data_IF_856345367915
#
_entry.id   IF_856345367915
#
_cell.length_a   1.000
_cell.length_b   1.000
_cell.length_c   1.000
_cell.angle_alpha   90.00
_cell.angle_beta   90.00
_cell.angle_gamma   90.00
#
_symmetry.space_group_name_H-M   'P 1'
#
loop_
_entity.id
_entity.type
_entity.pdbx_description
1 polymer ?
2 non-polymer ?
3 water ?
#
# COMPACT_ATOMS: atom_id res chain seq x y z
N UNK A 1 14.81 -29.86 -3.76
CA UNK A 1 15.06 -28.43 -3.60
C UNK A 1 13.84 -27.71 -3.05
N UNK A 2 14.08 -26.72 -2.20
CA UNK A 2 12.98 -25.88 -1.72
C UNK A 2 12.35 -25.08 -2.85
N UNK A 3 13.13 -24.79 -3.89
CA UNK A 3 12.63 -24.01 -5.02
C UNK A 3 11.51 -24.75 -5.75
N UNK A 4 11.74 -26.02 -6.10
CA UNK A 4 10.72 -26.79 -6.80
C UNK A 4 9.52 -27.09 -5.90
N UNK A 5 9.76 -27.29 -4.60
CA UNK A 5 8.64 -27.39 -3.67
C UNK A 5 7.77 -26.16 -3.73
N UNK A 6 8.39 -24.98 -3.78
CA UNK A 6 7.60 -23.75 -3.81
C UNK A 6 6.85 -23.60 -5.14
N UNK A 7 7.51 -23.97 -6.24
CA UNK A 7 6.83 -23.98 -7.52
C UNK A 7 5.58 -24.86 -7.46
N UNK A 8 5.73 -26.10 -6.96
CA UNK A 8 4.59 -27.00 -6.92
C UNK A 8 3.50 -26.47 -6.01
N UNK A 9 3.87 -25.83 -4.90
CA UNK A 9 2.86 -25.25 -4.03
C UNK A 9 2.12 -24.11 -4.71
N UNK A 10 2.83 -23.30 -5.50
CA UNK A 10 2.18 -22.22 -6.24
C UNK A 10 1.21 -22.76 -7.28
N UNK A 11 1.55 -23.89 -7.90
CA UNK A 11 0.66 -24.47 -8.90
C UNK A 11 -0.72 -24.80 -8.33
N UNK A 12 -0.86 -24.92 -7.02
CA UNK A 12 -2.16 -25.24 -6.42
C UNK A 12 -3.06 -24.03 -6.21
N UNK A 13 -2.51 -22.82 -6.25
CA UNK A 13 -3.29 -21.60 -6.08
C UNK A 13 -3.24 -20.69 -7.29
N UNK A 14 -2.31 -20.91 -8.22
CA UNK A 14 -2.08 -20.08 -9.39
C UNK A 14 -3.04 -20.52 -10.49
N UNK A 15 -3.40 -19.59 -11.38
CA UNK A 15 -4.28 -19.94 -12.49
C UNK A 15 -3.52 -20.78 -13.51
N UNK A 16 -4.16 -21.77 -14.13
CA UNK A 16 -3.44 -22.65 -15.04
C UNK A 16 -3.23 -22.03 -16.40
N UNK A 17 -2.18 -22.50 -17.07
CA UNK A 17 -1.88 -22.08 -18.43
C UNK A 17 -0.73 -21.09 -18.49
N UNK A 18 -0.49 -20.61 -19.70
CA UNK A 18 0.53 -19.60 -19.93
C UNK A 18 -0.15 -18.27 -20.22
N UNK A 19 0.13 -17.23 -19.43
CA UNK A 19 -0.46 -15.91 -19.72
C UNK A 19 0.07 -15.27 -20.98
N UNK A 20 1.27 -15.63 -21.44
CA UNK A 20 1.82 -15.09 -22.67
C UNK A 20 0.99 -15.47 -23.90
N UNK A 21 -0.07 -16.24 -23.68
CA UNK A 21 -0.98 -16.64 -24.75
C UNK A 21 -2.15 -15.69 -24.94
N UNK A 22 -2.40 -14.76 -24.01
CA UNK A 22 -3.37 -13.70 -24.23
C UNK A 22 -2.84 -12.32 -23.86
N UNK A 23 -1.57 -12.19 -23.51
CA UNK A 23 -0.96 -10.90 -23.16
C UNK A 23 0.22 -10.61 -24.07
N UNK A 24 0.36 -9.35 -24.48
CA UNK A 24 1.48 -8.94 -25.31
C UNK A 24 1.75 -7.46 -25.10
N UNK A 25 2.77 -6.95 -25.77
CA UNK A 25 3.15 -5.53 -25.73
C UNK A 25 3.53 -5.11 -24.32
N UNK A 26 4.52 -5.82 -23.76
CA UNK A 26 4.96 -5.57 -22.40
C UNK A 26 5.78 -4.28 -22.35
N UNK A 27 5.35 -3.33 -21.52
CA UNK A 27 6.02 -2.06 -21.33
C UNK A 27 6.43 -1.98 -19.87
N UNK A 28 7.72 -2.08 -19.60
CA UNK A 28 8.22 -2.02 -18.23
C UNK A 28 7.95 -0.64 -17.62
N UNK A 29 7.32 -0.64 -16.43
CA UNK A 29 6.97 0.60 -15.75
C UNK A 29 7.42 0.60 -14.29
N UNK A 30 7.87 -0.54 -13.77
CA UNK A 30 8.31 -0.56 -12.39
C UNK A 30 9.37 -1.61 -12.13
N UNK A 31 10.26 -1.31 -11.19
CA UNK A 31 11.25 -2.27 -10.72
C UNK A 31 11.18 -2.33 -9.19
N UNK A 32 12.24 -2.83 -8.57
CA UNK A 32 12.29 -2.91 -7.13
C UNK A 32 12.68 -4.27 -6.59
N UNK A 33 11.87 -4.80 -5.66
CA UNK A 33 12.22 -6.04 -4.96
C UNK A 33 12.28 -7.22 -5.91
N UNK A 34 13.29 -7.25 -6.79
CA UNK A 34 13.51 -8.33 -7.76
C UNK A 34 12.21 -8.77 -8.43
N UNK A 35 11.49 -7.79 -8.95
CA UNK A 35 10.24 -8.02 -9.62
C UNK A 35 9.87 -6.82 -10.45
N UNK A 36 9.62 -7.03 -11.74
CA UNK A 36 9.31 -5.93 -12.66
C UNK A 36 7.81 -5.87 -12.87
N UNK A 37 7.29 -4.66 -12.99
CA UNK A 37 5.89 -4.45 -13.31
C UNK A 37 5.80 -3.84 -14.70
N UNK A 38 5.03 -4.48 -15.56
CA UNK A 38 4.85 -4.08 -16.95
C UNK A 38 3.39 -3.80 -17.22
N UNK A 39 3.14 -3.05 -18.28
CA UNK A 39 1.81 -2.90 -18.84
C UNK A 39 1.68 -3.88 -19.99
N UNK A 40 0.51 -4.51 -20.09
CA UNK A 40 0.26 -5.49 -21.15
C UNK A 40 -1.15 -5.30 -21.69
N UNK A 41 -1.36 -5.79 -22.91
CA UNK A 41 -2.64 -5.77 -23.57
C UNK A 41 -3.25 -7.17 -23.57
N UNK A 42 -4.57 -7.24 -23.46
CA UNK A 42 -5.31 -8.48 -23.48
C UNK A 42 -5.76 -8.73 -24.91
N UNK A 43 -5.26 -9.80 -25.53
CA UNK A 43 -5.59 -10.09 -26.93
C UNK A 43 -7.09 -10.21 -27.14
N UNK A 44 -7.79 -10.79 -26.16
CA UNK A 44 -9.23 -11.00 -26.31
C UNK A 44 -9.99 -9.68 -26.44
N UNK A 45 -9.71 -8.74 -25.54
CA UNK A 45 -10.50 -7.51 -25.46
C UNK A 45 -9.73 -6.25 -25.80
N UNK A 46 -8.41 -6.29 -25.88
CA UNK A 46 -7.64 -5.07 -26.07
C UNK A 46 -7.50 -4.21 -24.84
N UNK A 47 -8.05 -4.62 -23.70
CA UNK A 47 -7.93 -3.86 -22.47
C UNK A 47 -6.51 -3.96 -21.92
N UNK A 48 -6.14 -2.99 -21.09
CA UNK A 48 -4.80 -2.93 -20.52
C UNK A 48 -4.80 -3.44 -19.09
N UNK A 49 -3.75 -4.17 -18.74
CA UNK A 49 -3.56 -4.68 -17.39
C UNK A 49 -2.11 -4.41 -16.98
N UNK A 50 -1.86 -4.57 -15.69
CA UNK A 50 -0.51 -4.54 -15.15
C UNK A 50 -0.11 -5.96 -14.77
N UNK A 51 1.11 -6.33 -15.12
CA UNK A 51 1.65 -7.66 -14.82
C UNK A 51 2.88 -7.47 -13.96
N UNK A 52 2.81 -7.96 -12.72
CA UNK A 52 3.97 -8.00 -11.84
C UNK A 52 4.61 -9.38 -11.98
N UNK A 53 5.86 -9.41 -12.41
CA UNK A 53 6.61 -10.64 -12.59
C UNK A 53 7.75 -10.67 -11.56
N UNK A 54 7.74 -11.66 -10.69
CA UNK A 54 8.72 -11.80 -9.62
C UNK A 54 9.47 -13.11 -9.80
N UNK A 55 10.79 -13.04 -9.93
CA UNK A 55 11.61 -14.24 -9.97
C UNK A 55 11.67 -14.87 -8.59
N UNK A 56 11.32 -16.16 -8.51
CA UNK A 56 11.23 -16.85 -7.23
C UNK A 56 12.59 -17.17 -6.62
N UNK A 57 13.64 -17.23 -7.44
CA UNK A 57 14.98 -17.46 -6.90
C UNK A 57 15.60 -16.22 -6.29
N UNK A 58 14.95 -15.06 -6.41
CA UNK A 58 15.53 -13.82 -5.91
C UNK A 58 14.58 -13.14 -4.94
N UNK A 59 14.16 -13.85 -3.88
CA UNK A 59 13.21 -13.32 -2.92
C UNK A 59 13.76 -13.50 -1.51
N UNK A 60 13.66 -12.45 -0.70
CA UNK A 60 14.06 -12.59 0.70
C UNK A 60 13.00 -13.34 1.49
N UNK A 61 11.72 -13.16 1.15
CA UNK A 61 10.62 -13.87 1.80
C UNK A 61 9.62 -14.28 0.71
N UNK A 62 9.76 -15.53 0.25
CA UNK A 62 8.86 -16.05 -0.78
C UNK A 62 7.43 -16.19 -0.28
N UNK A 63 7.27 -16.51 1.02
CA UNK A 63 5.95 -16.72 1.60
C UNK A 63 5.02 -15.55 1.32
N UNK A 64 5.54 -14.32 1.40
CA UNK A 64 4.71 -13.14 1.17
C UNK A 64 4.04 -13.19 -0.19
N UNK A 65 4.76 -13.64 -1.22
CA UNK A 65 4.14 -13.87 -2.52
C UNK A 65 2.89 -14.71 -2.38
N UNK A 66 3.02 -15.89 -1.73
CA UNK A 66 1.86 -16.66 -1.29
C UNK A 66 0.74 -15.74 -0.82
N UNK A 67 0.99 -15.02 0.28
CA UNK A 67 0.00 -14.11 0.84
C UNK A 67 -0.66 -13.30 -0.28
N UNK A 68 0.15 -12.60 -1.06
CA UNK A 68 -0.40 -11.67 -2.05
C UNK A 68 -1.35 -12.38 -3.02
N UNK A 69 -0.96 -13.58 -3.49
CA UNK A 69 -1.83 -14.25 -4.46
C UNK A 69 -3.02 -14.93 -3.81
N UNK A 70 -2.94 -15.25 -2.53
CA UNK A 70 -4.02 -15.98 -1.87
C UNK A 70 -5.00 -15.03 -1.21
N UNK A 71 -4.49 -14.06 -0.46
CA UNK A 71 -5.36 -13.13 0.25
C UNK A 71 -6.09 -12.23 -0.72
N UNK A 72 -5.44 -11.83 -1.81
CA UNK A 72 -6.02 -10.81 -2.68
C UNK A 72 -6.83 -11.38 -3.84
N UNK A 73 -6.73 -12.66 -4.12
CA UNK A 73 -7.55 -13.22 -5.19
C UNK A 73 -9.00 -13.23 -4.76
N UNK A 74 -9.89 -12.91 -5.70
CA UNK A 74 -11.31 -12.76 -5.45
C UNK A 74 -11.65 -11.60 -4.53
N UNK A 75 -10.66 -10.80 -4.14
CA UNK A 75 -10.92 -9.62 -3.34
C UNK A 75 -11.41 -8.50 -4.25
N UNK A 76 -12.50 -7.83 -3.84
CA UNK A 76 -13.12 -6.79 -4.66
C UNK A 76 -13.50 -5.62 -3.77
N UNK A 77 -12.89 -4.48 -4.01
CA UNK A 77 -13.20 -3.24 -3.31
C UNK A 77 -12.83 -2.07 -4.19
N UNK A 78 -13.66 -1.03 -4.20
CA UNK A 78 -13.46 0.07 -5.13
C UNK A 78 -12.20 0.86 -4.84
N UNK A 79 -11.62 0.70 -3.65
CA UNK A 79 -10.42 1.41 -3.24
C UNK A 79 -9.21 0.48 -3.13
N UNK A 80 -9.30 -0.71 -3.70
CA UNK A 80 -8.21 -1.67 -3.69
C UNK A 80 -7.95 -2.11 -5.11
N UNK A 81 -6.68 -2.14 -5.52
CA UNK A 81 -6.31 -2.65 -6.84
C UNK A 81 -6.76 -4.09 -6.94
N UNK A 82 -7.56 -4.39 -7.95
CA UNK A 82 -8.10 -5.73 -8.10
C UNK A 82 -7.10 -6.61 -8.85
N UNK A 83 -6.88 -7.82 -8.34
CA UNK A 83 -6.12 -8.82 -9.06
C UNK A 83 -7.07 -9.70 -9.86
N UNK A 84 -6.75 -9.93 -11.12
CA UNK A 84 -7.59 -10.76 -11.96
C UNK A 84 -7.11 -12.20 -11.98
N UNK A 85 -5.80 -12.41 -12.14
CA UNK A 85 -5.24 -13.74 -12.32
C UNK A 85 -3.81 -13.76 -11.81
N UNK A 86 -3.29 -14.97 -11.64
CA UNK A 86 -1.89 -15.19 -11.31
C UNK A 86 -1.41 -16.44 -12.04
N UNK A 87 -0.15 -16.43 -12.45
CA UNK A 87 0.39 -17.54 -13.23
C UNK A 87 1.81 -17.83 -12.80
N UNK A 88 2.25 -19.06 -13.12
CA UNK A 88 3.63 -19.49 -12.92
C UNK A 88 4.28 -19.69 -14.28
N UNK A 89 5.14 -18.75 -14.67
CA UNK A 89 5.82 -18.81 -15.95
C UNK A 89 7.29 -19.17 -15.75
N UNK A 90 7.60 -20.45 -15.82
CA UNK A 90 8.93 -20.90 -15.48
C UNK A 90 9.24 -20.68 -14.02
N UNK A 91 10.30 -19.93 -13.72
CA UNK A 91 10.66 -19.60 -12.35
C UNK A 91 10.16 -18.21 -11.96
N UNK A 92 9.16 -17.69 -12.64
CA UNK A 92 8.61 -16.36 -12.39
C UNK A 92 7.14 -16.48 -12.03
N UNK A 93 6.74 -15.79 -10.97
CA UNK A 93 5.35 -15.68 -10.60
C UNK A 93 4.80 -14.40 -11.21
N UNK A 94 3.72 -14.52 -11.98
CA UNK A 94 3.07 -13.39 -12.63
C UNK A 94 1.74 -13.13 -11.94
N UNK A 95 1.50 -11.87 -11.60
CA UNK A 95 0.23 -11.41 -11.07
C UNK A 95 -0.35 -10.42 -12.07
N UNK A 96 -1.51 -10.73 -12.60
CA UNK A 96 -2.21 -9.87 -13.54
C UNK A 96 -3.25 -9.07 -12.76
N UNK A 97 -3.27 -7.76 -12.96
CA UNK A 97 -4.07 -6.89 -12.11
C UNK A 97 -4.56 -5.69 -12.92
N UNK A 98 -5.54 -5.00 -12.33
CA UNK A 98 -6.03 -3.74 -12.89
C UNK A 98 -4.89 -2.77 -13.08
N UNK A 99 -4.91 -2.03 -14.19
CA UNK A 99 -3.89 -1.05 -14.50
C UNK A 99 -4.40 0.35 -14.13
N UNK A 100 -3.69 1.01 -13.22
CA UNK A 100 -4.02 2.36 -12.76
C UNK A 100 -3.21 3.35 -13.57
N UNK A 101 -3.86 4.06 -14.50
CA UNK A 101 -3.16 4.93 -15.42
C UNK A 101 -2.66 6.22 -14.77
N UNK A 102 -3.22 6.63 -13.63
CA UNK A 102 -2.83 7.88 -13.02
C UNK A 102 -1.49 7.89 -12.32
N UNK A 103 -0.86 6.73 -12.15
CA UNK A 103 0.42 6.68 -11.48
C UNK A 103 0.28 6.57 -9.97
N UNK A 104 1.42 6.65 -9.30
CA UNK A 104 1.48 6.54 -7.86
C UNK A 104 1.31 7.91 -7.20
N UNK A 105 1.08 7.89 -5.88
CA UNK A 105 0.90 9.14 -5.14
C UNK A 105 2.23 9.80 -4.83
N UNK A 106 3.32 9.03 -4.78
CA UNK A 106 4.64 9.60 -4.56
C UNK A 106 4.97 10.66 -5.59
N UNK A 107 4.61 10.41 -6.85
CA UNK A 107 4.89 11.36 -7.92
C UNK A 107 4.19 12.69 -7.67
N UNK A 108 3.05 12.68 -6.99
CA UNK A 108 2.37 13.92 -6.65
C UNK A 108 3.03 14.59 -5.45
N UNK A 109 3.35 13.82 -4.40
CA UNK A 109 3.84 14.42 -3.18
C UNK A 109 5.27 14.93 -3.34
N UNK A 110 5.99 14.51 -4.39
CA UNK A 110 7.33 15.03 -4.60
C UNK A 110 7.36 16.23 -5.55
N UNK A 111 6.30 16.47 -6.31
CA UNK A 111 6.30 17.52 -7.32
C UNK A 111 5.30 18.65 -7.05
N UNK A 112 4.29 18.43 -6.21
CA UNK A 112 3.27 19.43 -5.99
C UNK A 112 2.93 19.52 -4.51
N UNK A 113 2.05 20.45 -4.18
CA UNK A 113 1.54 20.64 -2.84
C UNK A 113 0.06 20.29 -2.85
N UNK A 114 -0.34 19.37 -1.98
CA UNK A 114 -1.72 18.96 -1.87
C UNK A 114 -2.44 19.83 -0.84
N UNK A 115 -3.72 20.07 -1.09
CA UNK A 115 -4.56 20.79 -0.13
C UNK A 115 -5.31 19.79 0.74
N UNK A 116 -5.97 20.32 1.77
CA UNK A 116 -6.61 19.46 2.76
C UNK A 116 -7.82 18.73 2.18
N UNK A 117 -8.47 19.31 1.17
CA UNK A 117 -9.55 18.59 0.49
C UNK A 117 -9.02 17.35 -0.19
N UNK A 118 -7.89 17.47 -0.90
CA UNK A 118 -7.31 16.32 -1.61
C UNK A 118 -6.70 15.33 -0.63
N UNK A 119 -6.02 15.83 0.41
CA UNK A 119 -5.49 14.95 1.44
C UNK A 119 -6.61 14.16 2.09
N UNK A 120 -7.74 14.82 2.36
CA UNK A 120 -8.86 14.15 3.00
C UNK A 120 -9.52 13.14 2.07
N UNK A 121 -9.55 13.44 0.76
CA UNK A 121 -10.04 12.45 -0.19
C UNK A 121 -9.17 11.20 -0.18
N UNK A 122 -7.85 11.39 -0.25
CA UNK A 122 -6.93 10.25 -0.23
C UNK A 122 -7.11 9.45 1.06
N UNK A 123 -7.18 10.13 2.20
CA UNK A 123 -7.31 9.45 3.48
C UNK A 123 -8.64 8.73 3.60
N UNK A 124 -9.72 9.34 3.10
CA UNK A 124 -11.02 8.68 3.15
C UNK A 124 -11.00 7.41 2.32
N UNK A 125 -10.39 7.47 1.12
CA UNK A 125 -10.29 6.26 0.31
C UNK A 125 -9.48 5.19 1.01
N UNK A 126 -8.32 5.57 1.57
CA UNK A 126 -7.46 4.58 2.21
C UNK A 126 -8.15 3.98 3.43
N UNK A 127 -8.86 4.81 4.20
CA UNK A 127 -9.53 4.31 5.40
C UNK A 127 -10.73 3.45 5.05
N UNK A 128 -11.45 3.76 3.97
CA UNK A 128 -12.53 2.90 3.52
C UNK A 128 -12.00 1.53 3.12
N UNK A 129 -10.86 1.50 2.43
CA UNK A 129 -10.24 0.21 2.14
C UNK A 129 -9.80 -0.50 3.41
N UNK A 130 -9.19 0.25 4.34
CA UNK A 130 -8.58 -0.36 5.50
C UNK A 130 -9.61 -0.88 6.49
N UNK A 131 -10.77 -0.23 6.61
CA UNK A 131 -11.78 -0.72 7.55
C UNK A 131 -12.22 -2.12 7.15
N UNK A 132 -12.52 -2.31 5.86
CA UNK A 132 -12.88 -3.64 5.37
C UNK A 132 -11.72 -4.62 5.54
N UNK A 133 -10.53 -4.23 5.06
CA UNK A 133 -9.38 -5.13 5.10
C UNK A 133 -9.07 -5.59 6.52
N UNK A 134 -9.13 -4.68 7.49
CA UNK A 134 -8.87 -5.03 8.88
C UNK A 134 -10.02 -5.82 9.47
N UNK A 135 -11.27 -5.54 9.04
CA UNK A 135 -12.38 -6.36 9.47
C UNK A 135 -12.20 -7.81 9.04
N UNK A 136 -11.49 -8.04 7.94
CA UNK A 136 -11.17 -9.40 7.52
C UNK A 136 -9.82 -9.87 8.03
N UNK A 137 -9.21 -9.12 8.94
CA UNK A 137 -7.93 -9.54 9.51
C UNK A 137 -6.75 -9.41 8.59
N UNK A 138 -6.86 -8.60 7.54
CA UNK A 138 -5.78 -8.39 6.59
C UNK A 138 -5.02 -7.12 6.96
N UNK A 139 -3.71 -7.23 7.13
CA UNK A 139 -2.85 -6.10 7.44
C UNK A 139 -1.97 -5.84 6.23
N UNK A 140 -2.06 -4.64 5.66
CA UNK A 140 -1.27 -4.29 4.49
C UNK A 140 0.22 -4.28 4.82
N UNK A 141 0.61 -3.64 5.93
CA UNK A 141 1.97 -3.61 6.45
C UNK A 141 2.95 -2.90 5.52
N UNK A 142 2.47 -2.07 4.59
CA UNK A 142 3.37 -1.27 3.78
C UNK A 142 2.64 -0.03 3.26
N UNK A 143 1.82 0.57 4.11
CA UNK A 143 1.12 1.81 3.75
C UNK A 143 2.16 2.92 3.56
N UNK A 144 2.20 3.48 2.36
CA UNK A 144 3.05 4.62 2.03
C UNK A 144 2.55 5.19 0.71
N UNK A 145 3.12 6.33 0.31
CA UNK A 145 2.66 6.99 -0.90
C UNK A 145 2.90 6.13 -2.15
N UNK A 146 3.93 5.28 -2.13
CA UNK A 146 4.16 4.39 -3.26
C UNK A 146 3.03 3.38 -3.43
N UNK A 147 2.33 3.05 -2.36
CA UNK A 147 1.28 2.04 -2.37
C UNK A 147 -0.08 2.62 -2.73
N UNK A 148 -0.13 3.88 -3.15
CA UNK A 148 -1.38 4.55 -3.52
C UNK A 148 -1.35 4.83 -5.01
N UNK A 149 -2.25 4.20 -5.76
CA UNK A 149 -2.34 4.43 -7.19
C UNK A 149 -3.63 5.16 -7.52
N UNK A 150 -3.63 5.87 -8.64
CA UNK A 150 -4.75 6.71 -9.01
C UNK A 150 -5.21 6.39 -10.42
N UNK A 151 -6.48 6.69 -10.67
CA UNK A 151 -7.04 6.63 -12.01
C UNK A 151 -6.81 7.97 -12.72
N UNK A 152 -7.14 8.00 -14.01
CA UNK A 152 -7.04 9.25 -14.76
C UNK A 152 -8.03 10.30 -14.26
N UNK A 153 -9.13 9.87 -13.64
CA UNK A 153 -10.16 10.78 -13.16
C UNK A 153 -10.08 11.03 -11.66
N UNK A 154 -9.00 10.59 -11.01
CA UNK A 154 -8.76 10.93 -9.63
C UNK A 154 -9.23 9.93 -8.58
N UNK A 155 -9.62 8.73 -8.99
CA UNK A 155 -10.01 7.73 -7.99
C UNK A 155 -8.77 7.11 -7.38
N UNK A 156 -8.83 6.84 -6.08
CA UNK A 156 -7.68 6.41 -5.28
C UNK A 156 -7.86 4.95 -4.92
N UNK A 157 -6.82 4.14 -5.17
CA UNK A 157 -6.84 2.73 -4.84
C UNK A 157 -5.56 2.34 -4.11
N UNK A 158 -5.71 1.42 -3.15
CA UNK A 158 -4.58 0.90 -2.41
C UNK A 158 -3.96 -0.26 -3.16
N UNK A 159 -2.63 -0.35 -3.10
CA UNK A 159 -1.90 -1.29 -3.93
C UNK A 159 -0.70 -1.84 -3.16
N UNK A 160 0.04 -2.73 -3.83
CA UNK A 160 1.29 -3.31 -3.33
C UNK A 160 1.07 -4.03 -2.00
N UNK A 161 0.38 -5.17 -2.09
CA UNK A 161 0.14 -6.02 -0.94
C UNK A 161 1.24 -7.06 -0.76
N UNK A 162 2.43 -6.83 -1.32
CA UNK A 162 3.52 -7.80 -1.24
C UNK A 162 4.06 -8.05 0.14
N UNK A 163 3.67 -7.25 1.14
CA UNK A 163 4.06 -7.48 2.52
C UNK A 163 2.89 -7.90 3.40
N UNK A 164 1.68 -8.00 2.84
CA UNK A 164 0.49 -8.18 3.65
C UNK A 164 0.50 -9.52 4.37
N UNK A 165 -0.36 -9.61 5.38
CA UNK A 165 -0.54 -10.84 6.15
C UNK A 165 -1.98 -10.89 6.62
N UNK A 166 -2.35 -12.02 7.21
CA UNK A 166 -3.70 -12.21 7.72
C UNK A 166 -3.65 -12.66 9.18
N UNK A 167 -4.59 -12.17 9.97
CA UNK A 167 -4.76 -12.58 11.36
C UNK A 167 -6.19 -13.07 11.53
N UNK A 168 -6.42 -13.84 12.60
CA UNK A 168 -7.71 -14.43 12.87
C UNK A 168 -7.99 -14.32 14.37
N UNK A 169 -9.13 -14.87 14.80
CA UNK A 169 -9.40 -14.97 16.23
C UNK A 169 -8.37 -15.88 16.90
N UNK A 170 -8.00 -16.97 16.22
CA UNK A 170 -6.99 -17.88 16.75
C UNK A 170 -5.62 -17.22 16.77
N UNK A 171 -5.17 -16.72 15.63
CA UNK A 171 -3.90 -16.00 15.51
C UNK A 171 -4.20 -14.53 15.28
N UNK A 172 -4.16 -13.68 16.30
CA UNK A 172 -4.59 -12.29 16.14
C UNK A 172 -3.47 -11.29 15.88
N UNK A 173 -2.21 -11.71 15.98
CA UNK A 173 -1.09 -10.79 15.84
C UNK A 173 0.01 -11.42 15.00
N UNK A 174 0.88 -10.56 14.47
CA UNK A 174 2.07 -10.94 13.73
C UNK A 174 3.30 -10.48 14.50
N UNK A 175 4.47 -10.98 14.11
CA UNK A 175 5.71 -10.62 14.79
C UNK A 175 6.88 -10.43 13.83
N UNK A 177 9.22 -8.60 10.91
CA UNK A 177 9.69 -7.25 10.70
C UNK A 177 9.66 -6.85 9.22
N UNK A 178 8.48 -6.47 8.73
CA UNK A 178 8.28 -6.09 7.34
C UNK A 178 7.93 -4.62 7.25
N UNK A 179 7.96 -4.08 6.03
CA UNK A 179 7.63 -2.70 5.75
C UNK A 179 8.83 -1.93 5.27
N UNK A 180 8.60 -0.65 5.01
CA UNK A 180 9.63 0.32 4.67
C UNK A 180 10.02 1.09 5.93
N UNK A 181 11.32 1.20 6.23
CA UNK A 181 11.74 1.64 7.58
C UNK A 181 11.07 2.92 8.11
N UNK A 182 11.01 3.99 7.31
CA UNK A 182 10.53 5.28 7.80
C UNK A 182 9.04 5.27 8.11
N UNK A 183 8.27 4.33 7.55
CA UNK A 183 6.83 4.26 7.77
C UNK A 183 6.45 3.26 8.85
N UNK A 184 7.41 2.54 9.41
CA UNK A 184 7.09 1.46 10.34
C UNK A 184 6.57 2.01 11.66
N UNK A 185 5.70 1.23 12.29
CA UNK A 185 5.10 1.57 13.57
C UNK A 185 6.09 1.32 14.70
N UNK A 186 5.92 1.99 15.85
CA UNK A 186 6.86 1.77 16.95
C UNK A 186 6.83 0.36 17.51
N UNK A 187 5.65 -0.23 17.69
CA UNK A 187 5.58 -1.59 18.20
C UNK A 187 6.15 -2.60 17.21
N UNK A 188 6.07 -2.30 15.91
CA UNK A 188 6.57 -3.23 14.91
C UNK A 188 8.10 -3.30 14.94
N UNK A 189 8.76 -2.13 14.90
CA UNK A 189 10.21 -2.11 14.94
C UNK A 189 10.74 -2.61 16.29
N UNK A 190 9.93 -2.49 17.34
CA UNK A 190 10.31 -2.94 18.67
C UNK A 190 10.09 -4.44 18.87
N UNK A 191 9.88 -5.17 17.77
CA UNK A 191 9.78 -6.63 17.79
C UNK A 191 8.63 -7.09 18.68
N UNK A 192 7.55 -6.31 18.69
CA UNK A 192 6.40 -6.64 19.52
C UNK A 192 5.28 -7.21 18.68
N UNK A 193 4.51 -8.15 19.22
CA UNK A 193 3.34 -8.65 18.49
C UNK A 193 2.35 -7.53 18.19
N UNK A 194 2.03 -7.37 16.90
CA UNK A 194 1.24 -6.25 16.44
C UNK A 194 0.06 -6.74 15.61
N UNK A 195 -0.96 -5.89 15.53
CA UNK A 195 -2.13 -6.17 14.73
C UNK A 195 -2.31 -5.15 13.63
N UNK A 196 -3.56 -4.94 13.21
CA UNK A 196 -3.83 -3.99 12.12
C UNK A 196 -3.47 -2.55 12.46
N UNK A 197 -3.23 -2.23 13.73
CA UNK A 197 -2.98 -0.85 14.13
C UNK A 197 -1.75 -0.28 13.44
N UNK A 198 -0.80 -1.13 13.07
CA UNK A 198 0.40 -0.65 12.38
C UNK A 198 0.04 0.03 11.06
N UNK A 199 -1.05 -0.40 10.43
CA UNK A 199 -1.50 0.26 9.20
C UNK A 199 -1.96 1.70 9.47
N UNK A 200 -2.53 1.95 10.65
CA UNK A 200 -2.96 3.30 10.98
C UNK A 200 -1.75 4.21 11.14
N UNK A 201 -0.78 3.80 11.95
CA UNK A 201 0.44 4.58 12.12
C UNK A 201 1.06 4.92 10.78
N UNK A 202 1.27 3.90 9.93
CA UNK A 202 1.87 4.13 8.63
C UNK A 202 1.05 5.14 7.83
N UNK A 203 -0.28 5.02 7.88
CA UNK A 203 -1.13 6.00 7.22
C UNK A 203 -0.81 7.40 7.72
N UNK A 204 -0.67 7.55 9.04
CA UNK A 204 -0.25 8.82 9.60
C UNK A 204 1.02 9.33 8.98
N UNK A 205 2.02 8.45 8.83
CA UNK A 205 3.28 8.87 8.22
C UNK A 205 3.02 9.39 6.82
N UNK A 206 2.15 8.70 6.07
CA UNK A 206 1.83 9.14 4.72
C UNK A 206 1.19 10.52 4.73
N UNK A 207 0.40 10.81 5.77
CA UNK A 207 -0.18 12.14 5.90
C UNK A 207 0.94 13.17 6.02
N UNK A 208 1.92 12.90 6.87
CA UNK A 208 3.11 13.74 6.92
C UNK A 208 3.73 13.85 5.53
N UNK A 209 3.80 12.73 4.82
CA UNK A 209 4.32 12.73 3.47
C UNK A 209 3.52 13.66 2.57
N UNK A 210 2.20 13.69 2.74
CA UNK A 210 1.38 14.58 1.93
C UNK A 210 1.48 16.03 2.39
N UNK A 211 1.91 16.27 3.62
CA UNK A 211 2.06 17.63 4.11
C UNK A 211 3.46 18.17 3.87
N UNK A 212 4.47 17.41 4.29
CA UNK A 212 5.86 17.85 4.20
C UNK A 212 6.58 17.40 2.94
N UNK A 213 6.02 16.45 2.19
CA UNK A 213 6.69 15.91 1.02
C UNK A 213 7.69 14.81 1.30
N UNK A 214 7.83 14.40 2.56
CA UNK A 214 8.74 13.33 2.92
C UNK A 214 8.36 12.84 4.31
N UNK A 215 8.72 11.61 4.66
CA UNK A 215 8.44 11.09 6.00
C UNK A 215 9.42 11.66 7.01
N UNK A 216 9.17 11.46 8.31
CA UNK A 216 10.14 11.88 9.31
C UNK A 216 11.45 11.11 9.19
N UNK A 217 12.55 11.79 9.54
CA UNK A 217 13.88 11.20 9.55
C UNK A 217 14.29 10.65 8.18
N UNK A 218 13.78 11.27 7.11
CA UNK A 218 14.12 10.80 5.77
C UNK A 218 15.61 10.98 5.48
N UNK A 219 16.25 11.95 6.13
CA UNK A 219 17.67 12.17 5.95
C UNK A 219 18.50 11.07 6.61
N UNK A 220 17.99 10.47 7.68
CA UNK A 220 18.77 9.51 8.45
C UNK A 220 18.86 8.17 7.71
N UNK A 221 19.81 7.32 8.09
CA UNK A 221 19.85 5.97 7.56
C UNK A 221 18.65 5.17 8.03
N UNK A 222 18.31 4.08 7.34
CA UNK A 222 17.13 3.29 7.75
C UNK A 222 17.17 2.82 9.20
N UNK A 223 18.26 2.18 9.63
CA UNK A 223 18.30 1.62 10.98
C UNK A 223 18.34 2.73 12.03
N UNK A 224 19.05 3.82 11.76
CA UNK A 224 19.07 4.95 12.69
C UNK A 224 17.68 5.55 12.85
N UNK A 225 16.98 5.75 11.73
CA UNK A 225 15.64 6.32 11.80
C UNK A 225 14.68 5.36 12.49
N UNK A 226 14.88 4.05 12.31
CA UNK A 226 14.05 3.07 13.00
C UNK A 226 14.28 3.12 14.50
N UNK A 227 15.54 3.23 14.94
CA UNK A 227 15.80 3.39 16.36
C UNK A 227 15.15 4.66 16.90
N UNK A 228 15.20 5.75 16.12
CA UNK A 228 14.58 7.00 16.55
C UNK A 228 13.07 6.85 16.71
N UNK A 229 12.42 6.15 15.77
CA UNK A 229 10.98 5.88 15.89
C UNK A 229 10.71 5.01 17.11
N UNK A 230 11.61 4.08 17.39
CA UNK A 230 11.45 3.18 18.55
C UNK A 230 11.51 3.96 19.86
N UNK A 231 12.41 4.93 19.96
CA UNK A 231 12.67 5.61 21.22
C UNK A 231 11.95 6.94 21.38
N UNK A 232 11.92 7.77 20.35
CA UNK A 232 11.41 9.12 20.49
C UNK A 232 9.88 9.14 20.51
N UNK A 233 9.34 10.31 20.82
CA UNK A 233 7.90 10.53 20.82
C UNK A 233 7.37 10.53 19.39
N UNK A 234 6.05 10.46 19.20
CA UNK A 234 5.48 10.55 17.85
C UNK A 234 5.99 11.78 17.13
N UNK A 235 6.42 11.64 15.87
CA UNK A 235 7.02 12.77 15.17
C UNK A 235 6.00 13.88 14.93
N UNK A 236 6.52 15.09 14.77
CA UNK A 236 5.70 16.28 14.60
C UNK A 236 5.92 16.86 13.21
N UNK A 237 4.85 17.41 12.63
CA UNK A 237 4.92 17.94 11.28
C UNK A 237 5.94 19.06 11.18
N UNK A 238 6.68 19.08 10.07
CA UNK A 238 7.56 20.20 9.79
C UNK A 238 6.75 21.43 9.38
N UNK A 239 5.91 21.28 8.36
CA UNK A 239 5.01 22.34 7.91
C UNK A 239 3.74 22.39 8.76
N UNK A 240 3.94 22.51 10.07
CA UNK A 240 2.83 22.56 11.01
C UNK A 240 1.93 23.77 10.80
N UNK A 241 2.45 24.84 10.20
CA UNK A 241 1.65 26.04 9.96
C UNK A 241 0.63 25.85 8.85
N UNK A 242 0.83 24.85 7.98
CA UNK A 242 -0.04 24.67 6.83
C UNK A 242 -1.27 23.82 7.13
N UNK A 243 -1.32 23.14 8.27
CA UNK A 243 -2.38 22.18 8.56
C UNK A 243 -3.41 22.83 9.49
N UNK A 244 -4.69 22.60 9.18
CA UNK A 244 -5.80 23.12 9.97
C UNK A 244 -5.91 22.34 11.28
N UNK A 245 -6.63 22.89 12.27
CA UNK A 245 -6.84 22.14 13.52
C UNK A 245 -7.50 20.80 13.30
N UNK A 246 -8.42 20.71 12.34
CA UNK A 246 -9.07 19.43 12.05
C UNK A 246 -8.06 18.39 11.61
N UNK A 247 -7.12 18.77 10.74
CA UNK A 247 -6.11 17.82 10.27
C UNK A 247 -5.18 17.40 11.40
N UNK A 248 -4.78 18.35 12.26
CA UNK A 248 -3.92 18.00 13.38
C UNK A 248 -4.62 17.05 14.35
N UNK A 249 -5.90 17.30 14.61
CA UNK A 249 -6.65 16.40 15.47
C UNK A 249 -6.82 15.02 14.86
N UNK A 250 -6.99 14.96 13.55
CA UNK A 250 -7.04 13.67 12.87
C UNK A 250 -5.70 12.95 12.98
N UNK A 251 -4.61 13.64 12.66
CA UNK A 251 -3.30 13.02 12.64
C UNK A 251 -2.85 12.54 14.02
N UNK A 252 -3.26 13.26 15.07
CA UNK A 252 -2.90 12.84 16.42
C UNK A 252 -3.53 11.49 16.78
N UNK A 253 -4.73 11.20 16.26
CA UNK A 253 -5.34 9.90 16.50
C UNK A 253 -4.67 8.77 15.72
N UNK A 254 -3.73 9.09 14.83
CA UNK A 254 -3.03 8.10 14.03
C UNK A 254 -1.63 7.80 14.57
N UNK A 255 -0.89 8.83 14.96
CA UNK A 255 0.50 8.66 15.42
C UNK A 255 0.52 8.58 16.94
N UNK A 256 0.03 7.46 17.44
CA UNK A 256 0.00 7.16 18.87
C UNK A 256 0.95 5.99 19.11
N UNK A 257 1.91 6.17 20.02
CA UNK A 257 2.88 5.11 20.30
C UNK A 257 2.17 3.84 20.77
N UNK A 258 1.40 3.95 21.85
CA UNK A 258 0.65 2.82 22.36
C UNK A 258 -0.41 2.40 21.34
N UNK A 259 -0.32 1.18 20.79
CA UNK A 259 -1.32 0.75 19.80
C UNK A 259 -2.72 0.59 20.38
N UNK A 260 -2.84 0.43 21.69
CA UNK A 260 -4.16 0.29 22.31
C UNK A 260 -4.97 1.58 22.17
N UNK A 261 -4.30 2.72 22.27
CA UNK A 261 -4.95 4.02 22.15
C UNK A 261 -4.92 4.57 20.74
N UNK A 262 -4.23 3.90 19.81
CA UNK A 262 -4.25 4.30 18.42
C UNK A 262 -5.62 3.99 17.82
N UNK A 263 -6.18 4.96 17.10
CA UNK A 263 -7.51 4.80 16.54
C UNK A 263 -7.52 3.73 15.44
N UNK A 264 -8.68 3.11 15.26
CA UNK A 264 -8.89 2.12 14.21
C UNK A 264 -9.49 2.80 12.98
N UNK A 265 -9.46 2.07 11.85
CA UNK A 265 -9.98 2.63 10.61
C UNK A 265 -11.47 2.92 10.71
N UNK A 266 -12.23 1.99 11.29
CA UNK A 266 -13.67 2.18 11.47
C UNK A 266 -13.96 3.43 12.30
N UNK A 267 -13.19 3.66 13.35
CA UNK A 267 -13.36 4.88 14.14
C UNK A 267 -13.03 6.11 13.32
N UNK A 268 -11.89 6.08 12.61
CA UNK A 268 -11.43 7.24 11.86
C UNK A 268 -12.37 7.59 10.72
N UNK A 269 -13.18 6.65 10.23
CA UNK A 269 -14.15 7.01 9.21
C UNK A 269 -15.21 7.99 9.71
N UNK A 270 -15.33 8.18 11.02
CA UNK A 270 -16.31 9.10 11.59
C UNK A 270 -15.70 10.46 11.92
N UNK A 271 -14.47 10.72 11.52
CA UNK A 271 -13.79 11.93 11.95
C UNK A 271 -14.24 13.12 11.10
N UNK A 272 -14.35 14.32 11.70
CA UNK A 272 -14.84 15.46 10.91
C UNK A 272 -13.88 15.91 9.82
N UNK A 273 -12.59 15.63 9.95
CA UNK A 273 -11.64 16.04 8.92
C UNK A 273 -11.98 15.42 7.57
N UNK A 274 -12.48 14.19 7.57
CA UNK A 274 -12.85 13.54 6.32
C UNK A 274 -14.09 14.13 5.68
N UNK A 275 -14.74 15.11 6.34
CA UNK A 275 -15.80 15.85 5.69
C UNK A 275 -15.23 16.84 4.66
N UNK A 276 -13.98 17.26 4.83
CA UNK A 276 -13.30 18.10 3.85
C UNK A 276 -13.01 17.35 2.56
N UNK A 277 -13.16 16.03 2.54
CA UNK A 277 -12.77 15.23 1.38
C UNK A 277 -13.57 15.64 0.16
N UNK A 278 -12.87 15.82 -0.96
CA UNK A 278 -13.49 16.17 -2.21
C UNK A 278 -13.68 14.97 -3.11
N UNK A 279 -14.37 15.17 -4.22
CA UNK A 279 -14.56 14.09 -5.19
C UNK A 279 -13.30 13.85 -5.99
N UNK A 280 -13.24 12.75 -6.75
CA UNK A 280 -12.02 12.47 -7.55
C UNK A 280 -11.60 13.59 -8.49
N UNK A 281 -12.57 14.40 -8.94
CA UNK A 281 -12.25 15.55 -9.76
C UNK A 281 -11.29 16.50 -9.05
N UNK A 282 -11.36 16.57 -7.72
CA UNK A 282 -10.43 17.41 -6.99
C UNK A 282 -9.01 16.86 -7.04
N UNK A 283 -8.85 15.54 -7.21
CA UNK A 283 -7.53 14.97 -7.38
C UNK A 283 -7.03 15.11 -8.81
N UNK A 284 -7.93 15.20 -9.79
CA UNK A 284 -7.52 15.35 -11.20
C UNK A 284 -6.42 16.39 -11.38
N UNK A 285 -6.51 17.61 -10.84
CA UNK A 285 -5.45 18.61 -11.12
C UNK A 285 -4.11 18.24 -10.50
N UNK A 286 -4.09 17.47 -9.40
CA UNK A 286 -2.82 17.06 -8.80
C UNK A 286 -2.01 16.15 -9.71
N UNK A 287 -2.65 15.55 -10.71
CA UNK A 287 -2.00 14.56 -11.56
C UNK A 287 -0.87 15.19 -12.36
N UNK A 288 0.10 14.36 -12.74
CA UNK A 288 1.23 14.82 -13.55
C UNK A 288 0.83 15.05 -15.00
N UNK A 289 -0.20 14.35 -15.47
CA UNK A 289 -0.67 14.45 -16.85
C UNK A 289 -1.15 15.87 -17.19
N UNK A 290 -1.15 16.76 -16.19
CA UNK A 290 -1.52 18.15 -16.37
C UNK A 290 -0.50 19.06 -15.69
N UNK A 291 -0.98 19.96 -14.82
CA UNK A 291 -0.15 20.88 -14.03
C UNK A 291 1.05 21.44 -14.78
#
# INVERSE_FOLDING_TARGET
>A
SSHEQFRAALQLVVDPGDPRSYLDNFIKIGEGSTGIVCIATVRSSGKLVAVKKMDLRKQQRRELLFNEVVIMRDYQHENVVEMYNSYLVGDELWVVMEFLEGGALTDIVTHTRMNEEQIAAVCLAVLQALSVLHAQGVIHRDIKSDSILLTHDGRVKLSDFGFCAQVSKEVPRRKXLVGTPYWMAPELISRLPYGPEVDIWSLGIMVIEMVDGEPPYFNEPPLKAMKMIRDNLPPRLKNLHKVSPSLKGFLDRLLVRDPAQRATAAELLKHPFLAKAGPPASIVPLMRQNRTR
#
